data_IF_393647196478
#
_entry.id   IF_393647196478
#
_cell.length_a   1.000
_cell.length_b   1.000
_cell.length_c   1.000
_cell.angle_alpha   90.00
_cell.angle_beta   90.00
_cell.angle_gamma   90.00
#
_symmetry.space_group_name_H-M   'P 1'
#
loop_
_entity.id
_entity.type
_entity.pdbx_description
1 polymer ?
#
# COMPACT_ATOMS: atom_id res chain seq x y z
N UNK A 1 -15.43 -0.55 -2.65
CA UNK A 1 -14.01 -0.74 -3.56
C UNK A 1 -13.37 0.37 -2.09
N UNK A 2 -11.80 -0.16 -1.95
CA UNK A 2 -10.92 1.27 -1.11
C UNK A 2 -10.04 1.24 -2.18
N UNK A 3 -9.43 2.34 -1.36
CA UNK A 3 -8.61 3.36 -2.63
C UNK A 3 -7.82 2.86 -3.37
N UNK A 4 -6.90 1.86 -2.39
CA UNK A 4 -5.71 0.76 -3.05
C UNK A 4 -6.16 0.27 -4.16
N UNK A 5 -7.46 -0.39 -4.00
CA UNK A 5 -7.91 -1.31 -5.43
C UNK A 5 -8.40 -0.46 -6.61
N UNK A 6 -9.67 0.69 -6.05
CA UNK A 6 -9.05 1.89 -7.45
C UNK A 6 -7.85 2.83 -7.76
N UNK A 7 -6.69 2.75 -7.01
CA UNK A 7 -5.26 2.47 -7.73
C UNK A 7 -4.73 2.04 -8.60
N UNK A 8 -4.72 0.42 -8.08
CA UNK A 8 -4.44 -0.75 -8.98
C UNK A 8 -5.24 -0.99 -10.07
N UNK A 9 -6.64 -0.76 -10.29
CA UNK A 9 -7.89 -0.76 -11.14
C UNK A 9 -7.04 0.11 -12.51
N UNK A 10 -7.35 1.64 -12.12
CA UNK A 10 -6.82 2.35 -12.83
C UNK A 10 -5.49 2.27 -13.53
N UNK A 11 -4.40 2.19 -12.58
CA UNK A 11 -2.96 1.66 -13.41
C UNK A 11 -2.94 0.58 -14.60
N UNK A 12 -4.06 -0.37 -14.06
CA UNK A 12 -4.15 -1.52 -14.95
C UNK A 12 -5.09 -1.23 -16.51
N UNK A 13 -5.65 -0.44 -15.99
CA UNK A 13 -6.23 -0.21 -17.12
C UNK A 13 -6.18 0.79 -18.15
N UNK A 14 -5.40 1.86 -17.45
CA UNK A 14 -5.50 3.60 -18.18
C UNK A 14 -3.64 3.61 -18.04
N UNK A 15 -3.01 3.06 -17.61
CA UNK A 15 -1.48 2.85 -17.27
C UNK A 15 -1.27 4.04 -16.00
N UNK A 16 -2.12 4.68 -15.90
CA UNK A 16 -2.27 5.97 -14.73
C UNK A 16 -3.50 5.93 -13.84
N UNK A 17 -3.44 6.61 -12.03
CA UNK A 17 -4.14 6.92 -11.60
C UNK A 17 -4.24 8.43 -10.76
N UNK A 18 -4.79 9.06 -10.34
CA UNK A 18 -4.54 10.24 -9.87
C UNK A 18 -4.59 9.76 -8.14
N UNK A 19 -4.05 10.83 -7.73
CA UNK A 19 -3.36 11.02 -6.44
C UNK A 19 -4.61 11.95 -5.45
N UNK A 20 -5.10 13.00 -6.14
CA UNK A 20 -5.63 13.77 -5.69
C UNK A 20 -7.39 13.22 -5.59
N UNK A 21 -7.98 13.39 -4.62
CA UNK A 21 -9.34 13.12 -4.46
C UNK A 21 -10.73 13.56 -5.27
N UNK A 22 -10.53 14.54 -5.17
CA UNK A 22 -11.61 15.78 -6.22
C UNK A 22 -10.94 14.63 -8.14
N UNK A 23 -10.17 14.78 -8.49
CA UNK A 23 -10.03 14.16 -9.81
C UNK A 23 -10.26 12.71 -9.54
N UNK A 24 -10.17 11.81 -8.52
CA UNK A 24 -10.58 10.72 -8.00
C UNK A 24 -12.35 10.83 -8.52
N UNK A 25 -12.43 11.40 -7.62
CA UNK A 25 -14.66 11.88 -7.42
C UNK A 25 -14.70 11.88 -8.62
N UNK A 26 -14.41 12.74 -9.08
CA UNK A 26 -14.73 13.19 -10.89
C UNK A 26 -14.29 11.78 -11.80
N UNK A 27 -13.32 11.05 -11.72
CA UNK A 27 -13.31 9.74 -12.14
C UNK A 27 -14.16 8.43 -12.25
N UNK A 28 -14.63 8.18 -10.54
CA UNK A 28 -15.59 7.29 -10.01
C UNK A 28 -16.26 8.03 -9.16
N UNK A 29 -17.44 8.49 -9.12
CA UNK A 29 -17.54 8.96 -7.99
C UNK A 29 -18.19 7.96 -6.63
N UNK A 30 -18.40 6.92 -6.86
CA UNK A 30 -19.01 5.89 -6.24
C UNK A 30 -17.50 5.69 -4.90
N UNK A 31 -15.88 5.66 -5.39
CA UNK A 31 -15.21 5.48 -5.05
C UNK A 31 -14.63 6.45 -3.93
N UNK A 32 -15.09 7.99 -3.74
CA UNK A 32 -14.99 8.80 -3.13
C UNK A 32 -15.10 8.95 -1.91
N UNK A 33 -15.84 8.27 -1.10
CA UNK A 33 -15.86 8.21 0.43
C UNK A 33 -14.18 7.37 0.40
N UNK A 34 -13.79 6.06 -0.14
CA UNK A 34 -12.79 5.15 0.46
C UNK A 34 -11.63 5.91 -0.15
N UNK A 35 -11.55 6.65 -1.18
CA UNK A 35 -10.68 7.21 -1.92
C UNK A 35 -9.72 8.79 -0.67
N UNK A 36 -10.64 9.12 0.38
CA UNK A 36 -10.74 10.58 0.87
C UNK A 36 -10.02 9.36 1.82
N UNK A 37 -10.25 8.45 2.22
CA UNK A 37 -9.40 7.90 4.20
C UNK A 37 -7.78 7.83 3.02
N UNK A 38 -7.91 6.93 2.01
CA UNK A 38 -6.53 6.42 1.15
C UNK A 38 -5.73 7.70 1.13
N UNK A 39 -6.72 8.83 0.68
CA UNK A 39 -5.42 9.73 -0.11
C UNK A 39 -5.16 10.42 1.41
N UNK A 40 -5.61 10.20 2.44
CA UNK A 40 -5.10 10.70 4.27
C UNK A 40 -3.82 9.74 4.18
N UNK A 41 -3.71 8.42 4.20
CA UNK A 41 -2.93 7.62 4.73
C UNK A 41 -1.77 7.66 3.89
N UNK A 42 -1.73 8.37 2.21
CA UNK A 42 -0.64 8.21 1.65
C UNK A 42 0.05 9.22 1.09
N UNK A 43 -0.09 10.22 2.27
CA UNK A 43 0.24 11.81 2.80
C UNK A 43 1.41 11.70 2.63
N UNK A 44 2.40 10.84 2.50
CA UNK A 44 3.79 10.66 2.38
C UNK A 44 3.41 10.20 0.50
N UNK A 45 4.57 10.63 0.10
CA UNK A 45 4.89 10.29 -1.63
C UNK A 45 5.66 9.11 -1.90
N UNK A 46 6.58 8.88 -0.75
CA UNK A 46 7.19 7.59 -0.64
C UNK A 46 6.61 6.09 -0.44
N UNK A 47 5.44 6.20 0.41
CA UNK A 47 4.59 5.15 0.67
C UNK A 47 3.71 4.70 -0.56
N UNK A 48 3.25 6.02 -1.66
CA UNK A 48 2.67 5.20 -2.45
C UNK A 48 3.46 4.64 -3.67
N UNK A 49 4.73 5.02 -3.65
CA UNK A 49 6.26 4.05 -4.45
C UNK A 49 6.17 2.50 -4.24
N UNK A 50 5.67 2.29 -2.50
CA UNK A 50 5.94 1.26 -1.85
C UNK A 50 5.16 0.67 -2.31
N UNK A 51 3.67 0.96 -2.14
CA UNK A 51 2.37 0.05 -2.67
C UNK A 51 2.07 -0.22 -4.55
N UNK A 52 3.08 0.88 -4.81
CA UNK A 52 2.72 0.52 -6.27
C UNK A 52 4.45 0.47 -7.00
N UNK A 53 5.08 -1.02 -7.01
CA UNK A 53 5.97 -0.49 -7.23
C UNK A 53 6.00 -0.58 -9.17
N UNK A 54 7.36 0.23 -9.80
CA UNK A 54 7.44 0.45 -11.07
C UNK A 54 6.26 1.50 -11.78
N UNK A 55 5.85 2.21 -10.71
CA UNK A 55 5.04 3.07 -10.97
C UNK A 55 6.15 4.69 -10.61
N UNK A 56 5.17 5.87 -10.86
CA UNK A 56 6.44 7.25 -11.02
C UNK A 56 5.84 7.89 -10.81
N UNK A 57 5.59 9.36 -10.11
CA UNK A 57 4.87 10.62 -9.65
C UNK A 57 4.79 11.16 -11.26
N UNK A 58 4.04 11.91 -11.53
CA UNK A 58 4.13 12.69 -12.24
C UNK A 58 2.99 13.91 -11.55
N UNK A 59 3.97 15.37 -12.07
CA UNK A 59 2.85 16.56 -11.87
C UNK A 59 2.25 16.95 -13.63
N UNK A 60 0.96 16.66 -13.50
CA UNK A 60 0.18 17.04 -14.95
C UNK A 60 -0.59 18.42 -14.71
N UNK A 61 -1.05 19.12 -15.67
CA UNK A 61 -2.02 20.20 -15.38
C UNK A 61 -3.23 19.79 -15.88
N UNK A 62 -4.27 20.12 -15.22
CA UNK A 62 -5.68 19.65 -16.50
C UNK A 62 -6.12 21.04 -16.23
N UNK A 63 -6.64 21.40 -16.83
CA UNK A 63 -7.24 22.64 -17.28
C UNK A 63 -7.29 24.15 -15.95
N UNK A 64 -6.11 24.03 -16.48
CA UNK A 64 -5.24 25.02 -15.29
C UNK A 64 -5.01 24.59 -13.67
N UNK A 65 -5.40 23.59 -13.72
CA UNK A 65 -5.70 22.80 -12.10
C UNK A 65 -4.10 21.52 -12.40
N UNK A 66 -3.46 22.15 -10.94
CA UNK A 66 -1.64 21.14 -11.13
C UNK A 66 -2.46 20.08 -10.36
N UNK A 67 -2.41 18.93 -10.47
CA UNK A 67 -2.82 17.49 -10.05
C UNK A 67 -1.44 16.40 -10.00
N UNK A 68 -1.46 15.99 -9.17
CA UNK A 68 -0.25 14.57 -9.10
C UNK A 68 -0.56 13.20 -9.45
N UNK A 69 -0.35 12.63 -10.14
CA UNK A 69 -0.81 11.37 -10.88
C UNK A 69 0.61 10.49 -10.90
N UNK A 70 -0.31 9.14 -10.14
CA UNK A 70 0.62 7.69 -10.27
C UNK A 70 0.45 7.37 -11.97
N UNK A 71 2.11 7.17 -12.48
CA UNK A 71 1.57 6.55 -13.75
C UNK A 71 2.83 5.45 -13.55
N UNK A 72 2.64 4.03 -14.95
CA UNK A 72 3.71 3.60 -14.97
C UNK A 72 4.45 3.90 -16.36
N UNK A 73 3.82 4.91 -17.46
CA UNK A 73 4.82 5.06 -18.42
C UNK A 73 4.25 6.74 -18.41
N UNK A 74 5.13 7.68 -18.90
CA UNK A 74 5.23 9.40 -19.08
C UNK A 74 4.85 9.19 -20.45
N UNK A 75 4.83 8.59 -21.29
CA UNK A 75 4.31 8.05 -22.76
C UNK A 75 3.02 8.20 -23.21
N UNK A 76 3.04 9.12 -23.78
CA UNK A 76 1.35 9.62 -24.08
C UNK A 76 0.78 9.57 -22.91
N UNK A 77 0.88 10.41 -21.61
CA UNK A 77 0.01 10.31 -20.76
C UNK A 77 -0.45 11.24 -20.88
N UNK A 78 -0.42 12.15 -21.50
CA UNK A 78 -0.95 13.58 -21.10
C UNK A 78 -2.01 12.83 -22.04
N UNK A 79 -2.12 12.69 -23.54
CA UNK A 79 -2.87 11.81 -24.05
C UNK A 79 -4.02 11.23 -23.64
N UNK A 80 -3.57 10.17 -23.06
CA UNK A 80 -4.50 9.23 -21.83
C UNK A 80 -5.38 9.97 -21.11
N UNK A 81 -4.75 11.17 -20.40
CA UNK A 81 -5.56 11.40 -19.20
C UNK A 81 -6.48 12.87 -20.32
N UNK A 82 -6.05 13.28 -21.12
CA UNK A 82 -6.77 14.51 -22.12
C UNK A 82 -8.38 13.33 -22.73
N UNK A 83 -7.69 12.42 -23.07
CA UNK A 83 -9.33 11.64 -23.61
C UNK A 83 -10.03 11.44 -22.66
N UNK A 84 -9.72 10.68 -21.24
CA UNK A 84 -10.17 10.47 -20.10
C UNK A 84 -11.55 11.95 -19.09
N UNK A 85 -10.47 12.47 -19.39
CA UNK A 85 -10.96 14.29 -18.91
C UNK A 85 -11.74 14.99 -19.89
N UNK A 86 -11.68 14.74 -21.03
CA UNK A 86 -12.16 15.97 -21.68
C UNK A 86 -11.13 17.44 -21.87
N UNK A 87 -10.73 17.25 -21.20
CA UNK A 87 -9.54 18.83 -20.76
C UNK A 87 -8.23 18.65 -21.41
N UNK A 88 -7.79 20.01 -21.58
CA UNK A 88 -6.56 20.17 -21.76
C UNK A 88 -5.77 19.73 -21.12
N UNK A 89 -4.02 18.70 -20.99
CA UNK A 89 -3.50 18.39 -20.30
C UNK A 89 -1.75 18.71 -20.61
N UNK A 90 -1.01 19.04 -19.98
CA UNK A 90 0.28 19.11 -20.09
C UNK A 90 0.99 18.82 -18.57
N UNK A 91 2.33 18.17 -19.02
CA UNK A 91 3.01 17.60 -18.21
C UNK A 91 3.76 18.45 -17.64
N UNK A 92 3.66 18.99 -16.14
CA UNK A 92 4.80 19.67 -15.82
C UNK A 92 5.78 19.48 -15.20
N UNK A 93 6.94 19.76 -15.76
CA UNK A 93 8.23 19.27 -14.97
C UNK A 93 8.31 19.90 -13.99
N UNK A 94 8.64 18.87 -12.84
CA UNK A 94 9.27 18.83 -11.36
C UNK A 94 10.69 18.48 -10.59
N UNK A 95 11.35 18.53 -10.76
CA UNK A 95 12.49 18.74 -10.39
C UNK A 95 12.47 18.00 -8.87
N UNK A 96 11.45 18.79 -8.40
CA UNK A 96 11.22 18.04 -6.82
C UNK A 96 10.52 16.72 -6.60
N UNK A 97 9.83 16.27 -8.14
CA UNK A 97 9.16 14.78 -8.07
C UNK A 97 9.74 14.00 -8.52
N UNK A 98 10.39 14.41 -9.25
CA UNK A 98 11.88 12.98 -9.85
C UNK A 98 13.00 13.02 -9.05
N UNK A 99 13.23 13.42 -7.93
CA UNK A 99 14.40 13.22 -7.38
C UNK A 99 13.82 11.75 -5.97
N UNK A 100 12.39 11.71 -6.00
CA UNK A 100 12.51 10.58 -5.63
C UNK A 100 12.31 9.16 -6.23
N UNK A 101 13.61 8.82 -6.04
CA UNK A 101 14.25 7.78 -6.63
C UNK A 101 13.19 6.60 -6.67
N UNK A 102 12.99 5.85 -7.99
CA UNK A 102 12.10 4.66 -7.90
C UNK A 102 12.34 3.80 -6.63
N UNK A 103 11.82 3.27 -6.06
CA UNK A 103 12.44 2.26 -4.40
C UNK A 103 12.55 1.29 -5.45
N UNK A 104 14.07 1.00 -5.82
CA UNK A 104 14.79 -0.57 -6.00
C UNK A 104 14.10 -1.30 -4.80
N UNK A 105 13.95 -2.40 -4.85
CA UNK A 105 13.23 -2.97 -3.82
C UNK A 105 14.77 -3.15 -3.07
N UNK A 106 14.89 -2.71 -1.79
CA UNK A 106 15.97 -3.12 -1.43
C UNK A 106 15.27 -4.36 -0.44
N UNK A 107 16.37 -5.40 -0.49
CA UNK A 107 15.87 -6.79 0.35
C UNK A 107 15.58 -6.40 1.65
N UNK A 108 14.24 -5.64 1.94
CA UNK A 108 13.68 -4.77 3.16
C UNK A 108 13.26 -6.50 3.65
N UNK A 109 13.99 -7.20 4.08
CA UNK A 109 13.66 -8.32 5.01
C UNK A 109 12.24 -7.80 6.42
N UNK A 110 11.28 -7.95 5.68
CA UNK A 110 10.17 -7.17 6.06
C UNK A 110 10.18 -7.77 7.58
N UNK A 111 10.79 -6.72 8.62
CA UNK A 111 10.23 -6.99 10.04
C UNK A 111 8.93 -6.49 10.37
N UNK A 112 8.15 -6.95 10.23
CA UNK A 112 6.59 -6.68 10.87
C UNK A 112 6.76 -5.67 12.08
N UNK A 113 6.55 -4.30 12.16
CA UNK A 113 5.97 -4.04 13.38
C UNK A 113 4.68 -4.66 14.08
N UNK A 114 5.36 -5.79 14.35
CA UNK A 114 4.74 -6.89 15.15
C UNK A 114 4.70 -6.03 17.06
N UNK A 115 3.66 -6.04 16.80
CA UNK A 115 3.67 -5.48 18.43
C UNK A 115 4.34 -7.13 18.69
N UNK A 116 4.84 -6.49 20.11
CA UNK A 116 5.97 -7.75 20.94
C UNK A 116 4.98 -8.53 21.34
N UNK A 117 4.68 -9.95 20.73
CA UNK A 117 3.40 -10.83 21.49
C UNK A 117 4.37 -12.07 22.08
N UNK A 118 5.20 -11.57 22.08
CA UNK A 118 6.43 -13.15 22.77
C UNK A 118 5.77 -12.79 24.07
N UNK A 119 5.75 -11.89 25.17
CA UNK A 119 5.16 -12.80 26.42
C UNK A 119 3.95 -13.50 26.06
N UNK A 120 2.78 -13.16 25.37
CA UNK A 120 1.54 -13.53 24.94
C UNK A 120 1.75 -14.97 24.51
N UNK A 121 2.18 -15.54 23.66
CA UNK A 121 3.08 -16.58 23.45
C UNK A 121 3.77 -17.80 24.07
N UNK A 122 4.57 -16.83 24.90
CA UNK A 122 5.40 -17.69 25.90
C UNK A 122 4.71 -17.87 27.42
N UNK A 123 3.31 -16.81 27.63
CA UNK A 123 2.43 -17.39 28.39
C UNK A 123 1.37 -18.95 27.83
N UNK A 124 1.09 -18.49 26.78
CA UNK A 124 0.50 -20.02 26.17
C UNK A 124 1.02 -21.33 26.17
N UNK A 125 2.65 -20.46 25.15
CA UNK A 125 2.95 -22.14 25.50
C UNK A 125 3.28 -22.85 26.44
N UNK A 126 3.33 -22.41 27.81
CA UNK A 126 3.69 -23.17 29.01
C UNK A 126 2.76 -23.44 29.41
N UNK A 127 1.85 -23.62 29.28
CA UNK A 127 0.05 -24.17 30.05
C UNK A 127 0.19 -25.50 29.14
N UNK A 128 -0.35 -26.61 30.24
CA UNK A 128 -0.56 -27.59 29.63
C UNK A 128 -1.47 -27.98 28.80
N UNK A 129 -1.02 -29.08 27.85
CA UNK A 129 -2.13 -29.33 26.72
C UNK A 129 -2.94 -29.79 27.22
N UNK A 130 -4.24 -29.60 26.54
CA UNK A 130 -5.35 -30.54 27.42
C UNK A 130 -5.45 -31.78 26.60
N UNK A 131 -5.91 -32.82 27.36
CA UNK A 131 -5.60 -34.56 26.56
C UNK A 131 -6.92 -34.36 25.17
N UNK A 132 -7.75 -33.60 25.33
CA UNK A 132 -8.69 -33.68 24.05
C UNK A 132 -8.24 -32.63 23.16
N UNK A 133 -8.55 -33.01 21.78
CA UNK A 133 -8.13 -31.80 20.37
C UNK A 133 -9.17 -30.93 20.86
N UNK A 134 -9.09 -29.65 21.70
CA UNK A 134 -10.02 -28.68 21.65
C UNK A 134 -8.90 -27.19 21.09
N UNK A 135 -9.89 -26.38 20.50
CA UNK A 135 -8.82 -25.01 20.01
C UNK A 135 -7.92 -24.51 20.93
N UNK A 136 -8.08 -24.62 22.02
CA UNK A 136 -6.78 -24.19 23.26
C UNK A 136 -5.60 -25.04 22.69
N UNK A 137 -5.59 -26.64 22.48
CA UNK A 137 -4.63 -27.29 22.36
C UNK A 137 -4.12 -26.94 20.64
N UNK A 138 -4.70 -26.86 19.93
CA UNK A 138 -4.48 -26.43 18.47
C UNK A 138 -3.39 -24.76 18.99
N UNK A 139 -3.98 -23.87 19.70
CA UNK A 139 -3.39 -22.86 19.70
C UNK A 139 -2.16 -22.91 20.52
N UNK A 140 -1.89 -23.41 22.15
CA UNK A 140 -0.67 -24.25 22.26
C UNK A 140 0.31 -24.37 21.15
N UNK A 141 0.21 -25.49 20.66
CA UNK A 141 0.57 -26.19 19.77
C UNK A 141 1.03 -24.82 18.62
N UNK A 142 0.53 -24.35 17.76
CA UNK A 142 0.99 -23.14 17.08
C UNK A 142 1.65 -22.33 17.97
N UNK A 143 1.62 -21.90 18.95
CA UNK A 143 2.39 -20.95 19.89
C UNK A 143 3.78 -21.61 20.15
N UNK A 144 4.05 -22.94 20.71
CA UNK A 144 5.20 -23.58 20.41
C UNK A 144 5.75 -23.22 19.46
N UNK A 145 5.29 -23.83 17.98
CA UNK A 145 5.86 -24.02 16.84
C UNK A 145 5.84 -22.60 16.09
N UNK A 146 5.75 -21.41 16.53
CA UNK A 146 5.89 -19.98 16.64
C UNK A 146 7.38 -19.38 17.47
N UNK A 147 7.39 -20.03 18.56
CA UNK A 147 8.40 -19.75 19.46
C UNK A 147 9.57 -20.47 18.65
N UNK A 148 9.46 -21.96 18.59
CA UNK A 148 10.62 -22.44 17.98
C UNK A 148 11.20 -22.21 16.79
N UNK A 149 10.01 -21.28 15.49
CA UNK A 149 10.85 -20.49 14.45
C UNK A 149 11.17 -19.58 14.57
N UNK A 150 10.58 -18.51 15.46
CA UNK A 150 11.64 -17.11 16.21
C UNK A 150 12.99 -17.77 16.85
N UNK A 151 13.09 -19.39 17.65
CA UNK A 151 14.68 -19.22 18.52
C UNK A 151 14.57 -18.79 19.59
N UNK A 152 13.27 -18.37 20.09
CA UNK A 152 13.43 -18.01 21.12
C UNK A 152 12.84 -19.55 22.04
N UNK A 153 13.42 -19.63 23.09
CA UNK A 153 13.33 -20.49 24.39
C UNK A 153 11.81 -20.34 25.26
N UNK A 154 11.08 -21.23 24.94
CA UNK A 154 9.89 -21.58 25.68
C UNK A 154 9.82 -21.90 27.02
N UNK A 155 10.49 -23.27 26.76
CA UNK A 155 10.77 -24.45 27.90
C UNK A 155 11.84 -23.61 28.73
N UNK A 156 11.17 -23.39 29.98
CA UNK A 156 11.89 -23.26 31.23
C UNK A 156 12.24 -24.47 32.52
N UNK A 157 13.40 -25.06 32.52
CA UNK A 157 13.79 -25.90 33.79
C UNK A 157 12.59 -25.82 34.77
#
# INVERSE_FOLDING_TARGET
MNGKKFIQTRLSTTGWAPIDAELAKFLEPETATYYRDYGAYLSELPTLLFHFPGTKLCRVRINDRDVVVLTRSKDRLAERIAWITGGEVEIVPDEKLESIKPYEPQNVSSKPMQRDKTPELIALARQEQPAHDCHLRREILRARTELDLKGIEWRVQ
#
